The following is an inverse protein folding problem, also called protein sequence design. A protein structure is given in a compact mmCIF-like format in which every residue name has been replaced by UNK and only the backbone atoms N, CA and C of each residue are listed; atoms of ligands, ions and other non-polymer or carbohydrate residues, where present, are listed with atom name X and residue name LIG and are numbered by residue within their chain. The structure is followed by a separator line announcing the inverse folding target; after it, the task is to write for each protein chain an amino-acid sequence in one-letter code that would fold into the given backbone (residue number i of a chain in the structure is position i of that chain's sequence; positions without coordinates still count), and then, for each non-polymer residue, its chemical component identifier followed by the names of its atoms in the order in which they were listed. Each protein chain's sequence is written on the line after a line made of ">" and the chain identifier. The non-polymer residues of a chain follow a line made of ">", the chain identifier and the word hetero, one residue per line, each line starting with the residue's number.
data_IF_885431127446
#
_entry.id   IF_885431127446
#
_cell.length_a   1.000
_cell.length_b   1.000
_cell.length_c   1.000
_cell.angle_alpha   90.00
_cell.angle_beta   90.00
_cell.angle_gamma   90.00
#
_symmetry.space_group_name_H-M   'P 1'
#
loop_
_entity.id
_entity.type
_entity.pdbx_description
1 polymer ?
#
# COMPACT_ATOMS: atom_id res chain seq x y z
N UNK A 1 -21.79 4.59 -2.91
CA UNK A 1 -23.01 3.82 -2.42
C UNK A 1 -22.51 3.93 -0.91
N UNK A 2 -23.91 4.40 0.21
CA UNK A 2 -23.90 4.28 1.20
C UNK A 2 -25.01 3.39 1.84
N UNK A 3 -24.31 3.07 2.90
CA UNK A 3 -25.45 2.05 4.10
C UNK A 3 -26.14 2.67 4.84
N UNK A 4 -26.73 2.65 5.50
CA UNK A 4 -27.87 3.57 6.17
C UNK A 4 -27.67 2.72 7.50
N UNK A 5 -27.62 2.77 8.59
CA UNK A 5 -28.14 1.28 9.84
C UNK A 5 -28.25 2.12 11.21
N UNK A 6 -29.15 2.16 11.71
CA UNK A 6 -29.23 3.03 13.35
C UNK A 6 -28.67 3.58 13.51
N UNK A 7 -28.73 5.49 12.82
CA UNK A 7 -28.05 6.25 12.59
C UNK A 7 -26.38 6.50 12.17
N UNK A 8 -26.26 5.23 11.77
CA UNK A 8 -25.34 5.04 10.97
C UNK A 8 -24.76 5.18 9.37
N UNK A 9 -23.50 6.10 9.06
CA UNK A 9 -23.40 6.13 7.38
C UNK A 9 -22.18 5.05 6.91
N UNK A 10 -22.55 4.12 6.93
CA UNK A 10 -21.26 3.25 6.05
C UNK A 10 -21.36 3.22 4.59
N UNK A 11 -19.49 3.28 4.37
CA UNK A 11 -19.07 3.48 2.98
C UNK A 11 -19.13 2.23 2.31
N UNK A 12 -20.12 1.81 1.51
CA UNK A 12 -20.17 0.65 0.73
C UNK A 12 -19.98 0.36 0.09
N UNK A 13 -19.41 1.48 -0.76
CA UNK A 13 -18.54 1.66 -2.13
C UNK A 13 -18.39 2.90 -2.58
N UNK A 14 -16.94 2.95 -3.51
CA UNK A 14 -16.84 3.83 -5.31
C UNK A 14 -16.50 3.73 -6.01
N UNK A 15 -16.88 4.29 -7.02
CA UNK A 15 -16.91 4.69 -8.49
C UNK A 15 -16.38 6.35 -8.61
N UNK A 16 -15.51 6.09 -9.82
CA UNK A 16 -15.16 7.78 -10.43
C UNK A 16 -14.38 7.54 -11.72
N UNK A 17 -15.11 8.04 -13.01
CA UNK A 17 -14.62 7.58 -14.55
C UNK A 17 -13.29 7.92 -14.42
N UNK A 18 -12.64 9.06 -12.91
CA UNK A 18 -11.33 9.17 -12.49
C UNK A 18 -10.87 8.32 -11.89
N UNK A 19 -10.78 7.14 -11.66
CA UNK A 19 -10.63 6.46 -10.30
C UNK A 19 -8.66 6.40 -10.64
N UNK A 20 -8.15 6.27 -9.65
CA UNK A 20 -6.55 6.09 -9.38
C UNK A 20 -6.42 4.66 -8.62
N UNK A 21 -7.26 3.93 -8.26
CA UNK A 21 -7.15 2.28 -8.17
C UNK A 21 -7.58 1.72 -9.53
N UNK A 22 -6.62 0.87 -9.98
CA UNK A 22 -6.14 -0.24 -10.66
C UNK A 22 -6.18 -1.57 -9.81
N UNK A 23 -7.41 -2.55 -10.78
CA UNK A 23 -7.76 -3.41 -10.31
C UNK A 23 -6.58 -4.43 -10.47
N UNK A 24 -5.98 -4.57 -11.50
CA UNK A 24 -4.70 -5.16 -12.19
C UNK A 24 -3.12 -4.95 -11.56
N UNK A 25 -3.11 -3.95 -11.26
CA UNK A 25 -2.28 -3.51 -10.23
C UNK A 25 -2.51 -4.17 -8.85
N UNK A 26 -3.83 -4.02 -8.26
CA UNK A 26 -3.75 -4.18 -7.23
C UNK A 26 -4.07 -5.94 -6.43
N UNK A 27 -4.61 -6.48 -8.04
CA UNK A 27 -4.93 -8.10 -7.62
C UNK A 27 -3.63 -8.92 -7.33
N UNK A 28 -3.53 -9.86 -6.17
CA UNK A 28 -2.44 -11.13 -6.15
C UNK A 28 -3.16 -11.88 -7.25
N UNK A 29 -3.49 -11.63 -7.63
CA UNK A 29 -3.88 -13.05 -8.30
C UNK A 29 -2.74 -13.25 -9.74
N UNK A 30 -2.22 -14.13 -10.42
CA UNK A 30 -1.52 -14.72 -11.13
C UNK A 30 -1.34 -13.84 -13.07
N UNK A 31 -0.41 -12.91 -13.11
CA UNK A 31 -0.59 -12.19 -14.61
C UNK A 31 -1.12 -10.62 -14.56
N UNK A 32 -1.29 -9.72 -12.97
CA UNK A 32 -1.64 -8.93 -12.67
C UNK A 32 -0.67 -7.88 -13.23
N UNK A 33 -0.42 -6.95 -13.62
CA UNK A 33 0.28 -5.73 -14.14
C UNK A 33 1.33 -5.10 -12.89
N UNK A 34 1.19 -5.65 -11.88
CA UNK A 34 2.44 -5.71 -11.00
C UNK A 34 3.46 -6.08 -10.91
N UNK A 35 4.58 -5.76 -11.04
CA UNK A 35 6.46 -6.63 -10.99
C UNK A 35 6.49 -7.08 -9.84
N UNK A 36 6.47 -7.91 -9.33
CA UNK A 36 6.94 -8.23 -7.69
C UNK A 36 8.58 -8.39 -7.53
N UNK A 37 9.16 -7.56 -8.96
CA UNK A 37 10.66 -7.85 -8.80
C UNK A 37 11.53 -6.71 -8.33
N UNK A 38 10.63 -5.37 -8.88
CA UNK A 38 10.83 -4.46 -8.32
C UNK A 38 10.66 -3.97 -6.74
N UNK A 39 10.02 -4.60 -6.78
CA UNK A 39 9.79 -4.38 -4.98
C UNK A 39 11.03 -4.57 -4.16
N UNK A 40 11.81 -5.54 -4.38
CA UNK A 40 13.57 -5.99 -3.26
C UNK A 40 14.05 -4.48 -3.72
N UNK A 41 14.57 -4.17 -4.96
CA UNK A 41 15.43 -2.89 -5.03
C UNK A 41 14.79 -1.89 -4.19
N UNK A 42 13.40 -1.73 -4.52
CA UNK A 42 12.92 -0.27 -4.02
C UNK A 42 13.20 -0.47 -2.17
N UNK A 43 12.55 -1.38 -1.91
CA UNK A 43 12.89 -1.68 -0.23
C UNK A 43 14.11 -1.53 0.39
N UNK A 44 14.86 -1.94 -0.38
CA UNK A 44 16.42 -1.37 -0.15
C UNK A 44 17.00 -0.39 0.02
N UNK A 45 16.50 -0.02 -1.00
CA UNK A 45 16.94 1.98 -1.21
C UNK A 45 16.08 2.53 -0.08
N UNK A 46 14.45 2.31 -0.09
CA UNK A 46 14.28 3.37 0.78
C UNK A 46 14.28 3.15 2.09
N UNK A 47 14.56 1.73 2.56
CA UNK A 47 15.50 1.15 4.14
C UNK A 47 16.59 1.34 4.26
N UNK A 48 17.27 1.79 3.38
CA UNK A 48 18.59 2.17 3.73
C UNK A 48 19.26 3.41 4.80
N UNK A 49 18.12 4.58 4.78
CA UNK A 49 18.94 5.47 5.62
C UNK A 49 18.27 5.15 7.17
N UNK A 50 17.33 4.22 7.51
CA UNK A 50 16.85 3.74 8.67
C UNK A 50 17.99 2.87 8.96
N UNK A 51 18.41 2.02 8.14
CA UNK A 51 19.19 0.79 8.43
C UNK A 51 20.31 1.63 8.97
N UNK A 52 21.35 2.91 8.35
CA UNK A 52 22.25 3.53 8.70
C UNK A 52 22.19 3.67 10.09
N UNK A 53 21.30 4.34 10.00
CA UNK A 53 20.84 4.87 11.42
C UNK A 53 20.76 4.44 12.97
N UNK A 54 20.12 3.12 12.48
CA UNK A 54 19.66 1.96 13.77
C UNK A 54 21.18 1.19 13.90
N UNK A 55 22.03 1.35 12.59
CA UNK A 55 23.77 1.04 12.85
C UNK A 55 24.43 2.12 13.75
N UNK A 56 24.48 3.73 13.22
CA UNK A 56 25.00 4.82 13.49
C UNK A 56 25.17 5.11 15.38
N UNK A 57 23.58 5.27 15.26
CA UNK A 57 22.66 5.37 16.76
C UNK A 57 22.05 4.45 17.44
N UNK A 58 22.46 3.27 17.70
CA UNK A 58 21.70 2.43 18.58
C UNK A 58 21.29 3.16 19.81
N UNK A 59 19.78 2.54 20.06
CA UNK A 59 19.35 3.15 21.50
C UNK A 59 19.74 1.77 22.27
N UNK A 60 19.92 2.38 23.05
CA UNK A 60 20.07 1.73 24.85
C UNK A 60 18.77 1.44 24.82
N UNK A 61 17.98 0.25 25.47
CA UNK A 61 17.17 -0.09 25.91
C UNK A 61 17.75 -1.15 27.41
#
# INVERSE_FOLDING_TARGET
>A
KLGLYKGNIIVCGRTSPNSLYDDKIASMEAGGSYNQTDAEGFLRIMGLPGRVQGRVRPRAY
#
